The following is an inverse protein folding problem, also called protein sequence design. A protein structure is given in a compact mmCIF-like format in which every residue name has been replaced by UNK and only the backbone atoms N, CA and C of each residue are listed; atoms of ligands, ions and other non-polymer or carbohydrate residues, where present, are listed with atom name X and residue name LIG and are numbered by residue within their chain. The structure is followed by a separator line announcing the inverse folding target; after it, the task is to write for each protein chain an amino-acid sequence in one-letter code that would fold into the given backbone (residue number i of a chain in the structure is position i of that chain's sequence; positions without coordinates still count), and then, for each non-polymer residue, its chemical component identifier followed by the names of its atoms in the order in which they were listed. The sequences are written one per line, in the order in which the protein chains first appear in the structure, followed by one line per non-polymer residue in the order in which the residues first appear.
data_IF_806079380780
#
_entry.id   IF_806079380780
#
_cell.length_a   1.000
_cell.length_b   1.000
_cell.length_c   1.000
_cell.angle_alpha   90.00
_cell.angle_beta   90.00
_cell.angle_gamma   90.00
#
_symmetry.space_group_name_H-M   'P 1'
#
loop_
_entity.id
_entity.type
_entity.pdbx_description
1 polymer ?
#
# COMPACT_ATOMS: atom_id res chain seq x y z
N UNK A 1 -17.45 1.03 4.70
CA UNK A 1 -16.92 1.62 3.73
C UNK A 1 -16.08 0.81 3.06
N UNK A 2 -16.62 -0.42 1.86
CA UNK A 2 -15.78 -1.21 1.46
C UNK A 2 -15.08 -1.29 -0.07
N UNK A 3 -13.78 -1.12 -0.33
CA UNK A 3 -12.85 -1.36 -1.04
C UNK A 3 -13.67 -1.33 -2.80
N UNK A 4 -13.20 -0.07 -3.43
CA UNK A 4 -14.08 0.22 -4.76
C UNK A 4 -13.81 -1.11 -5.93
N UNK A 5 -13.26 -2.53 -5.07
CA UNK A 5 -12.83 -3.30 -6.34
C UNK A 5 -14.86 -4.10 -6.80
N UNK A 6 -14.95 -4.36 -7.98
CA UNK A 6 -15.77 -4.68 -9.54
C UNK A 6 -16.29 -6.55 -8.33
N UNK A 7 -15.20 -7.01 -7.69
CA UNK A 7 -15.37 -8.56 -6.81
C UNK A 7 -16.24 -8.07 -5.67
N UNK A 8 -17.76 -8.21 -5.85
CA UNK A 8 -18.11 -8.48 -4.76
C UNK A 8 -19.22 -10.18 -4.49
N UNK A 9 -19.06 -10.43 -3.42
CA UNK A 9 -19.10 -10.31 -2.07
C UNK A 9 -17.09 -9.74 -1.97
N UNK A 10 -16.30 -8.58 -1.30
CA UNK A 10 -14.98 -8.54 -1.58
C UNK A 10 -14.19 -9.69 -0.43
N UNK A 11 -14.25 -10.63 -1.30
CA UNK A 11 -13.43 -11.94 -0.71
C UNK A 11 -12.07 -11.72 -0.03
N UNK A 12 -11.39 -13.38 0.21
CA UNK A 12 -10.19 -13.22 1.03
C UNK A 12 -9.17 -13.40 -0.70
N UNK A 13 -8.36 -12.56 -0.78
CA UNK A 13 -7.28 -12.47 -1.62
C UNK A 13 -5.93 -11.71 -1.39
N UNK A 14 -5.50 -12.36 -2.28
CA UNK A 14 -3.49 -11.69 -1.44
C UNK A 14 -3.59 -9.94 -2.11
N UNK A 15 -3.12 -9.20 -1.54
CA UNK A 15 -2.39 -7.88 -1.70
C UNK A 15 -1.34 -7.80 -1.59
N UNK A 16 -0.72 -6.57 -2.74
CA UNK A 16 0.66 -6.44 -2.60
C UNK A 16 0.41 -4.79 -2.69
N UNK A 17 1.64 -4.38 -2.17
CA UNK A 17 2.16 -2.97 -2.60
C UNK A 17 2.65 -2.86 -3.66
N UNK A 18 1.70 -2.09 -4.25
CA UNK A 18 2.01 -2.01 -5.55
C UNK A 18 2.61 -0.12 -6.27
N UNK A 19 2.85 0.65 -5.13
CA UNK A 19 3.93 1.64 -5.30
C UNK A 19 4.68 1.96 -4.05
N UNK A 20 5.85 2.65 -4.25
CA UNK A 20 6.89 3.05 -2.77
C UNK A 20 7.32 4.22 -3.59
N UNK A 21 8.25 4.30 -2.67
CA UNK A 21 9.60 5.71 -2.60
C UNK A 21 10.05 5.35 -3.77
N UNK A 22 10.56 6.66 -4.20
CA UNK A 22 11.45 6.94 -5.28
C UNK A 22 12.40 6.88 -5.03
N UNK A 23 13.43 7.02 -3.73
CA UNK A 23 14.52 6.80 -2.97
C UNK A 23 15.18 6.63 -2.23
N UNK A 24 13.89 6.03 -1.37
CA UNK A 24 14.50 5.18 0.00
C UNK A 24 14.17 3.80 -0.38
N UNK A 25 14.94 2.83 -0.32
CA UNK A 25 14.57 1.38 -0.35
C UNK A 25 15.24 0.76 0.78
N UNK A 26 14.43 -0.18 0.95
CA UNK A 26 14.27 -1.53 2.40
C UNK A 26 14.61 -2.42 1.72
N UNK A 27 16.27 -3.15 1.80
CA UNK A 27 16.38 -4.39 0.71
C UNK A 27 16.10 -4.72 -0.16
N UNK A 28 16.62 -3.52 -0.81
CA UNK A 28 16.70 -3.19 -2.59
C UNK A 28 15.02 -2.94 -2.95
N UNK A 29 14.16 -2.41 -2.44
CA UNK A 29 12.76 -2.49 -2.64
C UNK A 29 12.38 -1.22 -2.34
N UNK A 30 11.49 -0.61 -2.86
CA UNK A 30 11.02 0.80 -2.61
C UNK A 30 10.13 0.85 -0.95
N UNK A 31 10.42 1.62 -0.46
CA UNK A 31 10.10 1.76 0.90
C UNK A 31 8.49 2.03 0.66
N UNK A 32 7.55 1.36 1.50
CA UNK A 32 6.18 1.08 1.53
C UNK A 32 5.44 2.41 2.73
N UNK A 33 4.68 3.29 2.00
CA UNK A 33 4.90 4.86 2.97
C UNK A 33 3.19 4.82 3.13
N UNK A 34 2.61 5.75 4.09
CA UNK A 34 1.48 6.09 3.97
C UNK A 34 0.50 6.46 2.78
N UNK A 35 -0.98 6.06 2.03
CA UNK A 35 -1.08 6.79 0.83
C UNK A 35 -0.41 6.24 -0.36
N UNK A 36 0.21 5.24 0.05
CA UNK A 36 1.18 4.41 -1.30
C UNK A 36 -0.16 3.24 -1.99
N UNK A 37 -0.22 2.64 -3.35
CA UNK A 37 -1.23 2.06 -3.42
C UNK A 37 -1.10 0.83 -3.21
N UNK A 38 -2.06 -0.26 -3.32
CA UNK A 38 -2.12 -1.47 -2.96
C UNK A 38 -3.09 -2.32 -4.22
N UNK A 39 -1.95 -3.22 -5.01
CA UNK A 39 -2.33 -3.86 -6.05
C UNK A 39 -3.89 -4.08 -6.33
N UNK A 40 -4.75 -4.46 -5.24
CA UNK A 40 -6.17 -4.58 -5.35
C UNK A 40 -7.06 -2.67 -5.31
N UNK A 41 -6.64 -1.88 -5.21
CA UNK A 41 -7.49 -0.76 -5.66
C UNK A 41 -7.33 0.07 -4.30
N UNK A 42 -6.88 -0.40 -3.25
CA UNK A 42 -6.65 0.11 -2.03
C UNK A 42 -5.82 1.23 -1.38
N UNK A 43 -5.55 1.29 -0.39
CA UNK A 43 -4.22 2.41 -0.21
C UNK A 43 -4.16 2.03 1.46
N UNK A 44 -2.33 2.26 1.68
CA UNK A 44 -1.57 2.20 3.01
C UNK A 44 -2.30 3.68 3.92
N UNK A 45 -3.29 3.07 4.64
CA UNK A 45 -3.90 4.14 5.34
C UNK A 45 -3.21 4.44 6.83
N UNK A 46 -2.08 3.86 7.38
CA UNK A 46 -1.34 3.72 8.58
C UNK A 46 0.21 3.73 8.13
N UNK A 47 0.96 4.17 9.03
CA UNK A 47 2.62 4.04 8.73
C UNK A 47 3.30 4.60 10.28
N UNK A 48 4.64 4.43 10.39
CA UNK A 48 5.07 4.94 11.30
C UNK A 48 5.05 6.50 11.74
N UNK A 49 4.47 6.80 13.44
CA UNK A 49 4.39 7.83 13.51
C UNK A 49 5.85 9.03 13.79
N UNK A 50 7.18 8.34 13.80
CA UNK A 50 8.05 8.28 13.87
C UNK A 50 9.69 8.78 12.57
N UNK A 51 8.97 7.69 11.71
CA UNK A 51 9.76 7.82 10.80
C UNK A 51 8.78 7.85 9.65
N UNK A 52 9.33 9.20 8.72
CA UNK A 52 8.82 9.53 7.61
C UNK A 52 10.07 9.43 6.39
N UNK A 53 9.12 9.07 5.33
CA UNK A 53 9.94 8.62 4.40
C UNK A 53 9.54 9.55 3.17
N UNK A 54 10.61 10.03 2.41
CA UNK A 54 10.57 10.95 1.35
C UNK A 54 9.87 10.21 -0.09
#
# INVERSE_FOLDING_TARGET
MGCPCPKTPHGDHPRAVSFGASGVFINGKPAARRGDAIDCGGTIASASANVLIG
#
